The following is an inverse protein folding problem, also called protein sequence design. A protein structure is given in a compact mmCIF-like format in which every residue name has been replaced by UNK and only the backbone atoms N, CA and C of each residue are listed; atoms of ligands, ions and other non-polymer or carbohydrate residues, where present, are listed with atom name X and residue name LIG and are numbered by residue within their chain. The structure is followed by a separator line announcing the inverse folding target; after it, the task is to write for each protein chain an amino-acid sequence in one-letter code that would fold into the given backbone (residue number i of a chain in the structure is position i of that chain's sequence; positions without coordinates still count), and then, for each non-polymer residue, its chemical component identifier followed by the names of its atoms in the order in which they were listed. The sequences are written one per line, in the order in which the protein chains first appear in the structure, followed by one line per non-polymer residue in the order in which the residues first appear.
data_IF_100330617055
#
_entry.id   IF_100330617055
#
_cell.length_a   1.000
_cell.length_b   1.000
_cell.length_c   1.000
_cell.angle_alpha   90.00
_cell.angle_beta   90.00
_cell.angle_gamma   90.00
#
_symmetry.space_group_name_H-M   'P 1'
#
loop_
_entity.id
_entity.type
_entity.pdbx_description
1 polymer ?
#
# COMPACT_ATOMS: atom_id res chain seq x y z
N UNK A 1 -15.10 -37.57 9.71
CA UNK A 1 -14.60 -38.42 10.58
C UNK A 1 -13.55 -39.57 9.17
N UNK A 2 -12.40 -39.35 9.21
CA UNK A 2 -11.23 -39.73 8.54
C UNK A 2 -9.75 -39.29 9.40
N UNK A 3 -9.51 -40.23 10.20
CA UNK A 3 -8.57 -41.47 10.09
C UNK A 3 -6.96 -40.57 10.16
N UNK A 4 -6.10 -41.42 11.15
CA UNK A 4 -4.80 -40.75 11.53
C UNK A 4 -3.88 -41.79 10.98
N UNK A 5 -3.07 -41.82 9.85
CA UNK A 5 -2.08 -42.55 10.01
C UNK A 5 -0.41 -42.16 10.45
N UNK A 6 -0.15 -42.66 11.73
CA UNK A 6 1.29 -42.96 12.25
C UNK A 6 2.11 -44.13 11.51
N UNK A 7 3.59 -43.62 11.08
CA UNK A 7 4.65 -44.98 10.21
C UNK A 7 5.78 -44.46 11.45
N UNK A 8 6.01 -45.24 11.93
CA UNK A 8 7.04 -45.72 13.03
C UNK A 8 8.49 -47.11 12.92
N UNK A 9 9.43 -46.89 12.65
CA UNK A 9 10.21 -47.63 12.53
C UNK A 9 11.90 -46.73 12.04
N UNK A 10 13.30 -47.45 12.30
CA UNK A 10 13.29 -47.88 13.31
C UNK A 10 15.45 -47.62 13.06
N UNK A 11 16.43 -47.80 14.69
CA UNK A 11 17.50 -48.20 15.25
C UNK A 11 18.31 -48.35 13.74
N UNK A 12 19.70 -47.87 14.23
CA UNK A 12 20.62 -48.06 15.52
C UNK A 12 21.84 -48.97 15.11
N UNK A 13 22.62 -48.32 15.46
CA UNK A 13 24.33 -49.20 16.25
C UNK A 13 25.60 -48.28 16.73
N UNK A 14 26.21 -48.59 17.59
CA UNK A 14 26.97 -47.98 18.27
C UNK A 14 28.36 -48.55 18.06
N UNK A 15 29.91 -47.59 18.43
CA UNK A 15 30.83 -48.72 19.29
C UNK A 15 31.77 -47.06 19.26
N UNK A 16 32.85 -46.60 20.17
CA UNK A 16 33.00 -47.26 21.80
C UNK A 16 34.20 -46.39 22.11
N UNK A 17 34.87 -46.02 22.98
CA UNK A 17 35.99 -45.22 23.58
C UNK A 17 36.55 -44.66 24.28
N UNK A 18 37.13 -44.79 25.53
CA UNK A 18 37.29 -43.97 27.16
C UNK A 18 38.39 -43.11 26.32
N UNK A 19 38.62 -41.95 27.53
CA UNK A 19 39.02 -41.90 28.32
C UNK A 19 39.81 -40.65 29.16
N UNK A 20 38.96 -40.28 30.52
CA UNK A 20 39.81 -39.28 31.68
C UNK A 20 40.10 -38.38 31.75
N UNK A 21 39.43 -36.95 32.08
CA UNK A 21 39.34 -36.97 33.82
C UNK A 21 39.21 -35.35 34.44
N UNK A 22 38.24 -35.30 35.09
CA UNK A 22 38.54 -34.39 36.40
C UNK A 22 37.25 -33.50 36.32
N UNK A 23 36.65 -33.32 38.02
CA UNK A 23 35.89 -32.26 38.06
C UNK A 23 36.50 -31.64 39.62
N UNK A 24 36.06 -30.57 40.31
CA UNK A 24 34.83 -30.05 40.56
C UNK A 24 35.04 -28.81 40.46
N UNK A 25 33.65 -27.86 40.33
CA UNK A 25 33.25 -26.77 41.64
C UNK A 25 31.27 -26.41 41.44
N UNK A 26 31.21 -26.63 42.46
CA UNK A 26 30.10 -25.82 42.70
C UNK A 26 29.84 -24.28 42.36
N UNK A 27 28.91 -23.48 41.80
CA UNK A 27 27.91 -22.47 42.39
C UNK A 27 27.07 -21.91 41.62
N UNK A 28 25.70 -21.82 42.24
CA UNK A 28 24.29 -21.72 41.63
C UNK A 28 24.14 -20.48 40.83
N UNK A 29 23.88 -20.55 39.49
CA UNK A 29 23.66 -19.18 38.77
C UNK A 29 22.65 -18.97 38.64
N UNK A 30 21.66 -17.65 39.78
CA UNK A 30 20.67 -16.95 38.93
C UNK A 30 20.00 -17.14 37.87
N UNK A 31 18.64 -18.12 37.94
CA UNK A 31 17.83 -17.33 36.51
C UNK A 31 17.55 -16.12 36.37
N UNK A 32 18.05 -15.12 35.94
CA UNK A 32 17.50 -14.23 35.23
C UNK A 32 16.49 -14.27 33.91
N UNK A 33 15.31 -14.07 34.36
CA UNK A 33 14.03 -13.82 33.44
C UNK A 33 14.62 -13.20 32.14
N UNK A 34 14.25 -13.07 30.83
CA UNK A 34 14.37 -12.47 30.12
C UNK A 34 13.52 -10.71 30.37
N UNK A 35 14.44 -9.90 30.13
CA UNK A 35 13.54 -8.83 30.25
C UNK A 35 12.42 -8.47 29.15
N UNK A 36 11.50 -8.50 29.13
CA UNK A 36 10.53 -7.92 27.86
C UNK A 36 11.11 -6.06 27.93
N UNK A 37 11.51 -6.41 26.84
CA UNK A 37 11.76 -5.25 26.45
C UNK A 37 10.68 -4.49 25.73
N UNK A 38 9.62 -3.54 26.13
CA UNK A 38 8.76 -3.34 25.81
C UNK A 38 8.81 -2.68 24.45
N UNK A 39 8.66 -2.98 23.25
CA UNK A 39 8.32 -2.31 21.86
C UNK A 39 7.46 -1.74 22.07
N UNK A 40 7.80 -0.32 22.82
CA UNK A 40 6.54 0.82 21.83
C UNK A 40 6.43 0.86 20.60
N UNK A 41 5.50 0.42 19.76
CA UNK A 41 4.60 0.13 18.16
C UNK A 41 4.19 1.72 18.13
N UNK A 42 4.90 2.61 17.86
CA UNK A 42 4.10 3.87 17.39
C UNK A 42 4.77 3.88 16.01
N UNK A 43 3.40 3.48 15.31
CA UNK A 43 3.12 3.85 14.17
C UNK A 43 2.36 4.90 14.27
N UNK A 44 3.16 6.27 13.99
CA UNK A 44 3.31 7.13 14.05
C UNK A 44 2.16 8.02 12.74
N UNK A 45 0.69 7.76 13.14
CA UNK A 45 -0.11 8.51 12.16
C UNK A 45 0.58 9.59 11.42
N UNK A 46 0.49 9.32 9.88
CA UNK A 46 0.70 10.52 9.15
C UNK A 46 -0.01 11.65 8.87
N UNK A 47 -1.51 11.32 9.35
CA UNK A 47 -2.55 12.41 9.45
C UNK A 47 -3.25 12.56 10.63
N UNK A 48 -3.47 12.85 11.62
CA UNK A 48 -4.24 12.66 12.52
C UNK A 48 -5.61 12.47 12.06
N UNK A 49 -6.88 11.23 12.03
CA UNK A 49 -7.82 10.71 11.64
C UNK A 49 -8.39 11.89 11.70
N UNK A 50 -8.57 12.25 12.57
CA UNK A 50 -9.68 13.80 13.28
C UNK A 50 -9.62 14.67 12.55
N UNK A 51 -8.44 15.23 11.20
CA UNK A 51 -8.24 16.14 9.87
C UNK A 51 -9.28 15.37 8.78
N UNK A 52 -8.94 14.13 9.00
CA UNK A 52 -9.50 13.41 7.49
C UNK A 52 -11.20 13.89 7.64
N UNK A 53 -11.18 14.49 5.74
CA UNK A 53 -13.37 15.12 6.39
C UNK A 53 -13.90 13.65 6.20
N UNK A 54 -14.79 13.53 7.38
CA UNK A 54 -16.04 12.37 7.52
C UNK A 54 -16.96 12.95 6.59
N UNK A 55 -17.01 12.38 5.19
CA UNK A 55 -17.72 11.91 4.47
C UNK A 55 -18.89 11.10 4.01
N UNK A 56 -20.06 11.78 3.41
CA UNK A 56 -20.81 10.61 2.85
C UNK A 56 -20.36 9.71 1.40
N UNK A 57 -20.62 8.92 1.05
CA UNK A 57 -20.58 7.84 -0.15
C UNK A 57 -21.13 9.35 -1.32
N UNK A 58 -20.63 9.32 -2.18
CA UNK A 58 -20.43 10.59 -3.74
C UNK A 58 -22.40 10.35 -3.96
N UNK A 59 -22.91 11.27 -4.41
CA UNK A 59 -24.38 11.48 -5.06
C UNK A 59 -24.26 10.54 -6.28
N UNK A 60 -25.51 10.36 -6.69
CA UNK A 60 -25.53 9.39 -7.92
C UNK A 60 -25.21 10.12 -9.16
N UNK A 61 -25.73 11.66 -8.90
CA UNK A 61 -25.51 12.51 -10.12
C UNK A 61 -23.74 13.08 -10.61
N UNK A 62 -22.70 13.22 -9.41
CA UNK A 62 -21.58 13.38 -9.35
C UNK A 62 -20.89 13.10 -10.52
N UNK A 63 -19.86 13.73 -11.33
CA UNK A 63 -19.35 13.45 -12.88
C UNK A 63 -18.71 12.50 -12.80
N UNK A 64 -18.54 11.91 -13.97
CA UNK A 64 -17.97 10.81 -14.18
C UNK A 64 -16.97 10.76 -15.79
N UNK A 65 -17.17 11.94 -16.25
CA UNK A 65 -16.23 12.56 -17.30
C UNK A 65 -14.89 11.91 -17.88
N UNK A 66 -14.17 12.17 -18.13
CA UNK A 66 -12.72 11.77 -18.40
C UNK A 66 -12.31 12.81 -18.77
N UNK A 67 -13.07 14.49 -19.02
CA UNK A 67 -12.17 15.50 -19.41
C UNK A 67 -11.48 16.13 -18.24
N UNK A 68 -11.44 15.65 -17.52
CA UNK A 68 -10.54 16.12 -15.86
C UNK A 68 -9.69 15.17 -15.70
N UNK A 69 -8.15 15.66 -15.06
CA UNK A 69 -7.32 14.86 -14.53
C UNK A 69 -6.66 15.00 -13.14
N UNK A 70 -6.28 14.05 -12.41
CA UNK A 70 -5.71 14.07 -11.14
C UNK A 70 -4.50 15.05 -11.47
N UNK A 71 -3.88 16.09 -10.59
CA UNK A 71 -2.62 16.01 -10.48
C UNK A 71 -2.45 16.47 -8.85
N UNK A 72 -1.89 15.46 -9.10
CA UNK A 72 -0.87 14.80 -7.34
C UNK A 72 0.21 15.63 -6.80
N UNK A 73 0.41 16.75 -6.29
CA UNK A 73 1.88 17.25 -5.78
C UNK A 73 2.17 16.28 -4.83
N UNK A 74 3.41 15.84 -5.10
CA UNK A 74 4.04 15.19 -4.51
C UNK A 74 5.51 16.14 -3.72
N UNK A 75 5.55 15.61 -2.01
CA UNK A 75 6.67 16.00 -0.90
C UNK A 75 6.76 15.08 -0.22
N UNK A 76 8.43 14.65 -0.42
CA UNK A 76 9.21 13.89 0.58
C UNK A 76 9.72 14.87 2.10
N UNK A 77 9.21 14.06 2.96
CA UNK A 77 10.05 14.61 4.16
C UNK A 77 11.60 14.84 4.51
N UNK A 78 11.74 15.79 4.34
CA UNK A 78 13.52 16.19 4.58
C UNK A 78 14.05 15.65 3.35
N UNK A 79 13.60 15.43 2.34
CA UNK A 79 14.06 14.53 0.86
C UNK A 79 14.41 15.16 -0.18
N UNK A 80 14.58 14.84 -1.28
CA UNK A 80 14.81 15.66 -2.91
C UNK A 80 13.74 15.26 -3.27
N UNK A 81 12.56 14.58 -3.27
CA UNK A 81 11.82 14.07 -4.05
C UNK A 81 10.14 15.04 -3.65
N UNK A 82 10.38 15.89 -5.16
CA UNK A 82 8.91 16.83 -4.67
C UNK A 82 8.76 16.75 -6.66
N UNK A 83 7.16 16.87 -6.92
CA UNK A 83 7.31 17.36 -8.12
C UNK A 83 5.49 16.95 -8.35
N UNK A 84 5.07 17.05 -9.39
CA UNK A 84 3.64 16.38 -9.79
C UNK A 84 3.26 15.10 -10.39
N UNK A 85 2.42 14.84 -10.50
CA UNK A 85 2.28 13.24 -11.12
C UNK A 85 0.77 13.90 -11.35
N UNK A 86 0.63 13.68 -12.66
CA UNK A 86 -0.76 13.72 -13.76
C UNK A 86 -1.21 12.57 -14.35
N UNK A 87 -2.46 12.74 -14.01
CA UNK A 87 -3.27 11.04 -14.07
C UNK A 87 -4.60 11.38 -14.79
N UNK A 88 -4.56 10.71 -16.05
CA UNK A 88 -5.83 10.52 -16.71
C UNK A 88 -6.99 9.31 -15.69
N UNK A 89 -7.98 9.51 -16.15
CA UNK A 89 -9.01 8.18 -15.81
C UNK A 89 -9.56 7.62 -16.93
N UNK A 90 -10.44 6.51 -16.64
CA UNK A 90 -11.05 5.61 -17.67
C UNK A 90 -12.61 5.23 -17.34
N UNK A 91 -13.57 6.09 -16.97
CA UNK A 91 -14.78 6.05 -16.63
C UNK A 91 -15.78 4.85 -17.94
N UNK A 92 -15.43 4.96 -18.76
CA UNK A 92 -16.03 3.76 -19.57
C UNK A 92 -15.16 2.42 -19.20
N UNK A 93 -14.35 2.43 -18.64
CA UNK A 93 -14.18 1.10 -18.10
C UNK A 93 -14.41 0.81 -16.37
N UNK A 94 -14.19 1.71 -15.45
CA UNK A 94 -14.55 1.79 -14.20
C UNK A 94 -14.96 2.86 -13.12
N UNK A 95 -16.53 3.66 -14.01
CA UNK A 95 -17.12 4.60 -13.67
C UNK A 95 -17.11 4.95 -12.03
N UNK A 96 -17.20 3.93 -11.43
CA UNK A 96 -17.52 3.90 -9.58
C UNK A 96 -16.24 4.46 -8.87
N UNK A 97 -15.54 3.53 -9.71
CA UNK A 97 -13.57 3.98 -8.78
C UNK A 97 -13.51 5.18 -9.19
N UNK A 98 -13.57 5.76 -10.88
CA UNK A 98 -13.55 7.38 -11.48
C UNK A 98 -14.00 8.13 -10.01
N UNK A 99 -15.33 8.03 -9.89
CA UNK A 99 -16.11 8.79 -8.90
C UNK A 99 -15.97 8.84 -8.28
N UNK A 100 -15.53 8.11 -6.99
CA UNK A 100 -14.99 7.78 -5.97
C UNK A 100 -13.38 8.42 -5.96
N UNK A 101 -12.90 8.36 -6.57
CA UNK A 101 -11.78 9.19 -6.54
C UNK A 101 -11.47 10.54 -6.79
N UNK A 102 -12.44 10.87 -7.70
CA UNK A 102 -12.99 12.04 -7.77
C UNK A 102 -13.45 12.85 -6.57
N UNK A 103 -14.87 12.55 -6.36
CA UNK A 103 -15.16 12.66 -4.82
C UNK A 103 -14.35 12.63 -3.63
N UNK A 104 -13.34 12.16 -3.27
CA UNK A 104 -12.46 11.94 -2.06
C UNK A 104 -11.65 13.16 -2.96
N UNK A 105 -11.36 13.27 -3.62
CA UNK A 105 -9.93 14.43 -4.44
C UNK A 105 -10.47 16.17 -4.34
N UNK A 106 -11.81 15.66 -4.38
CA UNK A 106 -12.31 17.34 -4.87
C UNK A 106 -12.69 17.91 -3.31
N UNK A 107 -12.93 16.81 -2.12
CA UNK A 107 -13.06 17.21 -0.49
C UNK A 107 -11.82 16.83 -0.19
N UNK A 108 -10.40 17.14 -0.24
CA UNK A 108 -9.19 16.86 0.21
C UNK A 108 -8.62 15.90 0.92
N UNK A 109 -9.90 15.08 0.65
CA UNK A 109 -9.32 13.60 1.78
C UNK A 109 -7.70 12.79 1.66
N UNK A 110 -7.48 12.99 0.22
CA UNK A 110 -6.12 12.53 -0.21
C UNK A 110 -4.72 13.63 0.62
N UNK A 111 -5.52 15.24 0.82
CA UNK A 111 -4.38 15.77 0.93
C UNK A 111 -4.34 15.88 2.40
N UNK A 112 -2.15 15.26 2.63
CA UNK A 112 -1.17 14.98 3.49
C UNK A 112 -1.04 13.23 3.82
N UNK A 113 -2.29 12.30 2.56
CA UNK A 113 -2.14 11.06 2.73
C UNK A 113 -0.92 10.79 2.25
N UNK A 114 0.00 9.86 3.03
CA UNK A 114 0.97 9.25 2.10
C UNK A 114 1.15 8.20 1.12
N UNK A 115 2.26 7.84 0.55
CA UNK A 115 2.32 6.49 -0.44
C UNK A 115 2.61 5.52 1.44
N UNK A 116 2.20 4.31 1.70
CA UNK A 116 3.06 4.12 2.95
C UNK A 116 3.43 2.53 2.57
N UNK A 117 3.24 2.25 1.48
CA UNK A 117 3.56 1.00 0.82
C UNK A 117 4.35 1.32 -0.54
N UNK A 118 5.81 0.80 -0.50
CA UNK A 118 6.70 1.34 -1.61
C UNK A 118 7.56 -0.09 -2.19
N UNK A 119 7.38 -0.82 -2.87
CA UNK A 119 7.94 -1.88 -3.60
C UNK A 119 8.68 -1.50 -4.95
N UNK A 120 9.96 -1.66 -5.03
CA UNK A 120 10.70 -1.29 -6.16
C UNK A 120 10.36 -2.40 -7.11
N UNK A 121 10.33 -1.90 -8.10
CA UNK A 121 10.11 -3.65 -9.47
C UNK A 121 8.47 -3.62 -9.45
N UNK A 122 7.60 -3.30 -8.59
CA UNK A 122 6.39 -3.30 -8.44
C UNK A 122 5.35 -2.44 -8.15
N UNK A 123 5.12 -1.46 -7.33
CA UNK A 123 4.35 -0.46 -7.19
C UNK A 123 4.45 0.78 -6.35
N UNK A 124 3.93 1.98 -6.13
CA UNK A 124 3.53 2.58 -4.55
C UNK A 124 1.99 2.80 -4.45
N UNK A 125 1.64 2.38 -2.89
CA UNK A 125 0.65 2.43 -2.68
C UNK A 125 0.29 3.38 -2.01
N UNK A 126 -0.64 4.41 -1.79
CA UNK A 126 -1.32 5.42 -1.52
C UNK A 126 -2.73 4.99 -0.77
N UNK A 127 -3.40 6.56 -0.64
CA UNK A 127 -4.82 6.71 -0.30
C UNK A 127 -5.38 6.23 1.10
N UNK A 128 -4.95 5.72 2.18
CA UNK A 128 -4.83 5.28 3.54
C UNK A 128 -4.69 6.87 4.40
N UNK A 129 -5.77 7.58 5.08
CA UNK A 129 -5.41 8.47 5.66
C UNK A 129 -4.71 8.06 7.38
N UNK A 130 -5.19 6.83 7.52
CA UNK A 130 -4.82 6.53 8.66
C UNK A 130 -2.72 6.25 8.55
N UNK A 131 -2.35 6.00 7.18
CA UNK A 131 -0.86 5.62 6.63
C UNK A 131 -0.36 4.24 7.45
N UNK A 132 -1.19 3.63 7.38
CA UNK A 132 -0.91 2.01 8.20
C UNK A 132 -1.39 1.16 7.20
N UNK A 133 -2.44 1.20 6.12
CA UNK A 133 -2.90 -0.11 5.41
C UNK A 133 -4.17 0.01 5.32
N UNK A 134 -4.73 0.36 7.35
CA UNK A 134 -6.06 -0.36 7.34
C UNK A 134 -7.36 0.60 7.01
N UNK A 135 -7.15 2.24 6.47
CA UNK A 135 -7.91 2.82 6.55
C UNK A 135 -8.66 3.07 5.37
N UNK A 136 -9.56 3.58 5.69
CA UNK A 136 -10.25 3.60 4.20
C UNK A 136 -11.63 4.93 4.27
N UNK A 137 -12.31 5.31 3.70
CA UNK A 137 -13.18 6.54 3.71
C UNK A 137 -14.80 6.01 4.32
N UNK A 138 -14.90 4.61 4.46
CA UNK A 138 -16.22 3.82 5.62
C UNK A 138 -17.00 3.75 4.54
N UNK A 139 -16.86 3.19 3.41
CA UNK A 139 -17.77 2.54 2.28
C UNK A 139 -16.72 2.06 1.45
N UNK A 140 -17.31 0.78 0.95
CA UNK A 140 -16.44 0.35 -0.38
C UNK A 140 -17.14 0.24 -1.37
N UNK A 141 -16.47 0.10 -3.22
CA UNK A 141 -16.82 0.01 -4.14
C UNK A 141 -16.56 -1.28 -4.33
N UNK A 142 -17.72 -1.81 -5.12
CA UNK A 142 -17.73 -2.94 -5.99
C UNK A 142 -16.75 -3.27 -6.79
N UNK A 143 -16.08 -4.33 -7.27
CA UNK A 143 -15.13 -4.49 -8.50
C UNK A 143 -15.68 -4.11 -9.63
N UNK A 144 -15.19 -3.26 -10.64
CA UNK A 144 -14.90 -3.08 -11.84
C UNK A 144 -13.91 -4.01 -13.14
N UNK A 145 -13.66 -4.90 -12.98
CA UNK A 145 -12.78 -5.79 -13.42
C UNK A 145 -12.76 -5.98 -15.19
N UNK A 146 -11.65 -4.91 -15.30
CA UNK A 146 -11.87 -4.42 -17.12
C UNK A 146 -10.51 -5.14 -17.74
N UNK A 147 -10.36 -4.90 -19.27
CA UNK A 147 -9.83 -5.29 -20.40
C UNK A 147 -7.97 -4.64 -20.14
N UNK A 148 -8.35 -3.90 -18.99
CA UNK A 148 -6.88 -2.15 -18.98
C UNK A 148 -5.76 -3.57 -18.46
N UNK A 149 -4.44 -3.38 -18.64
CA UNK A 149 -3.40 -4.05 -18.52
C UNK A 149 -2.88 -3.22 -17.35
N UNK A 150 -2.24 -3.48 -16.20
CA UNK A 150 -1.13 -2.90 -15.49
C UNK A 150 0.11 -2.71 -16.04
N UNK A 151 0.31 -1.46 -16.82
CA UNK A 151 1.97 -0.75 -17.23
C UNK A 151 2.24 -0.38 -16.24
N UNK A 152 3.74 -0.13 -16.41
CA UNK A 152 4.05 1.09 -16.24
C UNK A 152 3.05 2.37 -16.27
N UNK A 153 2.78 3.42 -14.60
CA UNK A 153 1.91 4.43 -14.51
C UNK A 153 0.26 4.01 -14.48
N UNK A 154 0.00 2.62 -14.48
CA UNK A 154 -1.55 2.41 -14.47
C UNK A 154 -2.05 2.46 -13.09
N UNK A 155 -2.96 3.56 -12.53
CA UNK A 155 -3.62 3.53 -11.63
C UNK A 155 -4.42 2.22 -11.33
N UNK A 156 -4.51 2.02 -9.82
CA UNK A 156 -5.67 0.64 -9.64
C UNK A 156 -5.61 0.52 -8.29
N UNK A 157 -7.20 -0.37 -7.94
CA UNK A 157 -7.91 0.08 -6.76
C UNK A 157 -6.74 -1.12 -6.18
N UNK A 158 -6.74 -0.74 -4.28
CA UNK A 158 -6.37 -1.48 -3.44
C UNK A 158 -7.52 -2.19 -2.86
N UNK A 159 -7.69 -3.52 -2.40
CA UNK A 159 -8.60 -4.19 -2.04
C UNK A 159 -8.04 -5.02 -1.23
N UNK A 160 -8.91 -6.06 -0.38
CA UNK A 160 -8.65 -6.88 0.91
C UNK A 160 -8.85 -8.06 0.13
N UNK A 161 -8.80 -9.20 0.20
CA UNK A 161 -9.16 -10.60 -0.17
C UNK A 161 -10.08 -10.62 -0.99
N UNK A 162 -11.32 -10.09 -0.69
CA UNK A 162 -12.85 -9.75 -1.02
C UNK A 162 -13.11 -8.60 -2.36
N UNK A 163 -13.24 -9.49 -3.26
CA UNK A 163 -12.81 -8.40 -4.74
C UNK A 163 -13.68 -6.88 -4.48
N UNK A 164 -14.62 -6.78 -3.78
CA UNK A 164 -15.96 -5.45 -3.82
C UNK A 164 -15.33 -4.71 -1.90
N UNK A 165 -14.02 -5.54 -1.41
CA UNK A 165 -13.52 -4.03 -0.49
C UNK A 165 -12.87 -2.67 -0.67
N UNK A 166 -12.89 -2.20 -2.12
CA UNK A 166 -12.10 -1.11 -2.72
C UNK A 166 -12.76 -0.08 -1.93
N UNK A 167 -11.58 0.93 -1.17
CA UNK A 167 -11.90 1.94 -0.55
C UNK A 167 -11.49 2.67 -1.37
N UNK A 168 -10.80 4.06 -0.62
CA UNK A 168 -10.00 4.93 -1.07
C UNK A 168 -8.67 4.85 -1.58
N UNK A 169 -8.04 3.49 -0.79
CA UNK A 169 -6.59 3.26 -1.15
C UNK A 169 -6.70 2.81 -2.71
N UNK A 170 -4.79 3.30 -3.21
CA UNK A 170 -5.18 3.11 -4.10
C UNK A 170 -3.42 2.38 -4.78
N UNK A 171 -3.19 2.29 -6.12
CA UNK A 171 -1.34 2.09 -5.98
C UNK A 171 -1.62 2.80 -7.60
N UNK A 172 -0.16 2.95 -7.70
CA UNK A 172 0.69 3.30 -9.07
C UNK A 172 1.36 2.32 -9.43
N UNK A 173 1.22 1.50 -10.57
CA UNK A 173 2.31 0.57 -11.42
C UNK A 173 4.10 1.29 -11.58
N UNK A 174 4.79 0.87 -10.92
CA UNK A 174 6.19 1.50 -11.32
C UNK A 174 6.78 0.63 -12.10
N UNK A 175 6.08 -0.58 -12.24
CA UNK A 175 6.42 -1.88 -13.99
C UNK A 175 5.47 -2.47 -13.93
N UNK A 176 5.55 -3.34 -15.25
CA UNK A 176 4.45 -3.74 -16.14
C UNK A 176 4.15 -5.35 -14.74
N UNK A 177 3.12 -5.19 -14.30
CA UNK A 177 2.22 -6.38 -13.02
C UNK A 177 1.59 -7.30 -13.99
N UNK A 178 1.28 -7.99 -14.70
CA UNK A 178 0.21 -8.76 -15.51
C UNK A 178 -0.35 -9.89 -14.48
N UNK A 179 0.33 -10.03 -13.23
CA UNK A 179 -0.37 -11.09 -12.64
C UNK A 179 -1.57 -10.22 -11.53
N UNK A 180 -1.75 -9.01 -12.10
CA UNK A 180 -2.75 -8.13 -11.37
C UNK A 180 -4.51 -8.03 -12.74
N UNK A 181 -3.59 -8.32 -13.46
CA UNK A 181 -4.58 -7.86 -14.56
C UNK A 181 -6.42 -9.13 -14.41
N UNK A 182 -6.98 -7.91 -14.41
CA UNK A 182 -8.65 -8.89 -14.13
C UNK A 182 -8.58 -9.12 -12.81
N UNK A 183 -7.53 -8.82 -11.87
CA UNK A 183 -7.89 -9.34 -10.11
C UNK A 183 -7.91 -7.85 -9.79
N UNK A 184 -7.81 -6.47 -9.94
CA UNK A 184 -7.71 -5.66 -9.38
C UNK A 184 -8.35 -3.99 -10.70
N UNK A 185 -9.31 -3.87 -10.22
CA UNK A 185 -9.51 -2.63 -11.22
C UNK A 185 -8.95 -2.08 -11.58
N UNK A 186 -8.75 -1.26 -13.15
CA UNK A 186 -7.51 -0.42 -13.45
C UNK A 186 -9.13 0.54 -13.73
N UNK A 187 -8.16 2.00 -13.28
CA UNK A 187 -9.71 3.43 -13.44
C UNK A 187 -8.76 3.96 -13.83
N UNK A 188 -7.46 4.58 -14.42
CA UNK A 188 -6.73 5.28 -15.06
C UNK A 188 -5.56 5.32 -14.99
N UNK A 189 -4.48 6.36 -15.74
CA UNK A 189 -2.89 6.06 -15.92
C UNK A 189 -2.29 7.57 -15.82
N UNK A 190 -1.28 7.36 -14.91
CA UNK A 190 -0.35 8.42 -15.11
C UNK A 190 0.03 9.10 -16.91
N UNK A 191 -0.04 9.82 -16.83
CA UNK A 191 0.37 10.88 -18.19
C UNK A 191 1.23 11.88 -17.95
N UNK A 192 1.77 12.12 -17.06
CA UNK A 192 3.20 12.95 -16.32
C UNK A 192 3.47 12.61 -15.05
N UNK A 193 4.79 12.98 -14.88
CA UNK A 193 5.24 12.77 -13.60
C UNK A 193 5.84 11.16 -13.24
N UNK A 194 5.96 10.07 -14.25
CA UNK A 194 6.45 9.13 -14.47
C UNK A 194 7.72 9.08 -13.49
N UNK A 195 8.67 10.26 -13.75
CA UNK A 195 9.71 10.63 -13.02
C UNK A 195 9.96 10.19 -11.26
N UNK A 196 8.88 10.67 -11.48
CA UNK A 196 8.14 11.06 -9.60
C UNK A 196 7.69 9.55 -9.01
N UNK A 197 7.11 8.98 -9.66
CA UNK A 197 6.64 7.77 -9.61
C UNK A 197 7.76 6.63 -9.00
N UNK A 198 8.88 6.88 -10.19
CA UNK A 198 10.12 6.00 -10.47
C UNK A 198 10.88 6.68 -9.28
N UNK A 199 10.99 7.86 -8.75
CA UNK A 199 11.85 7.73 -7.55
C UNK A 199 11.28 8.10 -6.29
N UNK A 200 9.73 7.83 -5.80
CA UNK A 200 9.03 7.16 -4.91
C UNK A 200 9.52 5.75 -5.17
N UNK A 201 9.02 4.86 -5.91
CA UNK A 201 9.40 3.35 -5.99
C UNK A 201 10.98 3.29 -5.52
N UNK A 202 11.89 4.03 -5.89
CA UNK A 202 13.18 3.86 -5.26
C UNK A 202 14.07 4.09 -4.22
N UNK A 203 13.10 4.76 -3.08
CA UNK A 203 12.98 5.08 -1.95
C UNK A 203 14.00 4.29 -0.89
N UNK A 204 14.60 4.50 -0.06
CA UNK A 204 14.49 3.76 1.04
C UNK A 204 13.90 3.29 1.88
N UNK A 205 13.74 1.78 2.07
CA UNK A 205 12.21 1.59 2.67
C UNK A 205 12.73 0.36 3.84
N UNK A 206 11.87 0.54 5.14
CA UNK A 206 11.76 -0.52 5.71
C UNK A 206 11.03 -1.73 5.61
N UNK A 207 11.03 -2.42 5.35
CA UNK A 207 10.21 -3.64 4.89
C UNK A 207 9.80 -2.85 3.42
N UNK A 208 8.13 -2.49 3.32
CA UNK A 208 7.47 -1.58 2.16
C UNK A 208 7.63 -0.55 2.50
N UNK A 209 7.51 0.06 3.69
CA UNK A 209 7.31 1.37 4.37
C UNK A 209 8.49 2.49 4.26
N UNK A 210 8.42 3.50 3.35
CA UNK A 210 9.25 4.24 3.01
C UNK A 210 9.78 4.98 4.45
N UNK A 211 11.14 5.07 4.54
CA UNK A 211 12.14 5.70 5.56
C UNK A 211 11.83 7.12 6.17
N UNK A 212 11.47 8.00 4.67
CA UNK A 212 10.73 9.01 4.86
C UNK A 212 9.73 9.22 4.55
N UNK A 213 9.05 9.84 5.19
CA UNK A 213 6.76 10.11 4.62
C UNK A 213 7.43 11.03 3.77
N UNK A 214 6.34 10.42 2.55
CA UNK A 214 6.50 10.61 1.17
C UNK A 214 4.80 10.80 1.03
N UNK A 215 4.37 12.24 0.74
CA UNK A 215 3.57 12.54 0.95
C UNK A 215 2.47 13.30 -0.32
N UNK A 216 1.21 12.79 -0.33
CA UNK A 216 0.20 13.89 -1.34
C UNK A 216 0.37 14.90 -0.99
N UNK A 217 0.66 15.74 -1.00
CA UNK A 217 0.62 17.63 -0.62
C UNK A 217 -0.74 17.66 -0.97
N UNK A 218 -1.28 18.00 -2.02
CA UNK A 218 -2.23 18.27 -2.43
C UNK A 218 -2.61 17.18 -3.73
N UNK A 219 -4.13 16.81 -3.80
CA UNK A 219 -4.58 15.76 -4.89
C UNK A 219 -5.56 16.98 -5.55
N UNK A 220 -5.55 17.19 -6.65
CA UNK A 220 -6.58 17.92 -7.35
C UNK A 220 -7.30 17.92 -8.79
N UNK A 221 -8.83 17.47 -8.88
CA UNK A 221 -9.47 17.39 -10.11
C UNK A 221 -9.66 18.63 -10.75
N UNK A 222 -8.29 18.36 -12.24
CA UNK A 222 -8.24 19.69 -13.12
C UNK A 222 -8.73 19.41 -14.54
N UNK A 223 -9.15 20.27 -15.56
CA UNK A 223 -9.29 19.94 -16.75
C UNK A 223 -8.06 20.00 -17.18
N UNK A 224 -8.57 18.73 -18.29
CA UNK A 224 -6.80 18.70 -18.81
C UNK A 224 -6.25 19.82 -19.17
N UNK A 225 -6.55 20.92 -20.15
CA UNK A 225 -5.75 21.94 -20.24
C UNK A 225 -5.60 22.65 -19.10
N UNK A 226 -5.86 22.72 -18.13
CA UNK A 226 -5.31 23.59 -17.17
C UNK A 226 -4.04 22.67 -16.23
N UNK A 227 -4.10 21.79 -16.22
CA UNK A 227 -2.71 20.53 -16.28
C UNK A 227 -1.48 20.81 -17.66
N UNK A 228 -2.22 21.06 -18.94
CA UNK A 228 -1.22 21.70 -20.05
C UNK A 228 -1.43 19.83 -20.85
N UNK A 229 -2.45 19.41 -20.65
CA UNK A 229 -2.74 18.21 -21.33
C UNK A 229 -3.86 18.06 -22.10
#
# INVERSE_FOLDING_TARGET
MKTVFALLLAAGVAFAGCSKADKPADQAAKKEEPKKTEVKNTQEQTKPVSDTPKLEKWPADYPVDGDSVAVIEIEQEGGPIKGTIVCEFYPDKAPNHVRNFKWLADHDYYNGVIFHRVIKGFMIQGGDPTGTGGGGPGWNVNAEFNDRKHEPGTLSMARTPDPNSAGSQFFICHVATPHLDNQYTVFGKTIKGMEIVDAIANTAVQGSTPLQKIKMKSVKIVARKDAGV
#
